data_IF_104820797441
#
_entry.id   IF_104820797441
#
_cell.length_a   1.000
_cell.length_b   1.000
_cell.length_c   1.000
_cell.angle_alpha   90.00
_cell.angle_beta   90.00
_cell.angle_gamma   90.00
#
_symmetry.space_group_name_H-M   'P 1'
#
loop_
_entity.id
_entity.type
_entity.pdbx_description
1 polymer ?
#
# COMPACT_ATOMS: atom_id res chain seq x y z
N UNK A 1 -33.41 46.70 -64.89
CA UNK A 1 -34.08 45.76 -64.24
C UNK A 1 -32.93 45.44 -63.46
N UNK A 2 -32.06 45.87 -61.96
CA UNK A 2 -31.12 45.84 -61.07
C UNK A 2 -31.09 44.33 -60.92
N UNK A 3 -30.09 43.33 -60.39
CA UNK A 3 -30.32 42.48 -59.92
C UNK A 3 -29.44 42.57 -58.59
N UNK A 4 -29.42 42.15 -57.29
CA UNK A 4 -29.11 42.65 -56.11
C UNK A 4 -28.80 41.27 -55.83
N UNK A 5 -27.78 40.82 -55.92
CA UNK A 5 -26.92 39.65 -55.07
C UNK A 5 -26.70 39.46 -53.90
N UNK A 6 -27.26 38.86 -53.45
CA UNK A 6 -27.36 38.39 -51.51
C UNK A 6 -26.23 37.77 -51.54
N UNK A 7 -24.89 38.51 -50.57
CA UNK A 7 -23.49 37.60 -50.37
C UNK A 7 -24.24 36.88 -48.60
N UNK A 8 -24.28 35.78 -48.63
CA UNK A 8 -24.20 34.97 -47.16
C UNK A 8 -22.50 34.75 -46.95
N UNK A 9 -22.73 35.37 -46.08
CA UNK A 9 -21.38 35.27 -44.93
C UNK A 9 -21.63 34.17 -44.26
N UNK A 10 -21.07 32.88 -44.81
CA UNK A 10 -20.69 31.56 -43.72
C UNK A 10 -19.50 31.81 -42.69
N UNK A 11 -19.90 32.89 -41.34
CA UNK A 11 -19.02 32.55 -39.90
C UNK A 11 -18.83 31.11 -39.57
N UNK A 12 -17.51 30.56 -40.22
CA UNK A 12 -16.87 30.06 -38.99
C UNK A 12 -16.71 29.94 -37.73
N UNK A 13 -17.55 29.68 -36.64
CA UNK A 13 -16.90 30.16 -35.60
C UNK A 13 -15.87 29.01 -35.32
N UNK A 14 -14.84 28.74 -34.90
CA UNK A 14 -13.93 27.41 -34.68
C UNK A 14 -13.83 27.91 -33.08
N UNK A 15 -14.71 26.80 -32.51
CA UNK A 15 -15.01 26.40 -31.13
C UNK A 15 -13.52 25.84 -30.51
N UNK A 16 -12.99 26.55 -29.66
CA UNK A 16 -11.22 26.04 -29.02
C UNK A 16 -12.14 24.73 -28.30
N UNK A 17 -12.07 23.29 -28.21
CA UNK A 17 -12.39 22.52 -26.95
C UNK A 17 -10.83 22.48 -26.45
N UNK A 18 -11.01 23.63 -25.69
CA UNK A 18 -10.13 23.59 -24.18
C UNK A 18 -10.00 22.38 -23.71
N UNK A 19 -9.66 21.16 -23.86
CA UNK A 19 -9.31 19.66 -23.42
C UNK A 19 -8.79 20.07 -21.99
N UNK A 20 -9.48 20.33 -20.92
CA UNK A 20 -9.07 20.24 -19.69
C UNK A 20 -8.64 19.22 -18.88
N UNK A 21 -7.08 18.63 -19.04
CA UNK A 21 -6.16 17.97 -18.52
C UNK A 21 -7.10 17.95 -16.94
N UNK A 22 -8.12 17.17 -16.67
CA UNK A 22 -8.12 17.70 -14.95
C UNK A 22 -6.95 16.47 -14.47
N UNK A 23 -5.73 17.06 -14.16
CA UNK A 23 -4.91 16.26 -13.93
C UNK A 23 -4.98 16.03 -12.29
N UNK A 24 -5.09 14.69 -12.25
CA UNK A 24 -5.43 13.94 -10.90
C UNK A 24 -3.92 14.54 -9.91
N UNK A 25 -4.74 15.53 -8.88
CA UNK A 25 -3.89 15.87 -8.02
C UNK A 25 -3.93 15.12 -7.19
N UNK A 26 -2.61 13.82 -7.07
CA UNK A 26 -2.52 12.92 -6.16
C UNK A 26 -2.19 13.76 -4.96
N UNK A 27 -2.75 13.98 -4.16
CA UNK A 27 -2.76 14.62 -2.86
C UNK A 27 -1.41 13.98 -2.26
N UNK A 28 -0.20 15.26 -2.71
CA UNK A 28 1.28 14.88 -1.64
C UNK A 28 1.11 14.51 -0.57
N UNK A 29 1.15 13.13 0.46
CA UNK A 29 1.37 12.84 1.72
C UNK A 29 2.63 13.67 1.89
N UNK A 30 2.20 13.99 3.41
CA UNK A 30 2.84 14.79 4.35
C UNK A 30 4.17 14.20 4.47
N UNK A 31 5.06 14.52 4.19
CA UNK A 31 6.73 13.94 4.78
C UNK A 31 6.94 14.38 6.04
N UNK A 32 7.38 13.44 6.23
CA UNK A 32 7.86 13.60 8.24
C UNK A 32 9.05 13.38 8.41
N UNK A 33 10.15 13.76 9.12
CA UNK A 33 11.14 13.03 9.70
C UNK A 33 10.84 11.75 10.18
N UNK A 34 11.97 11.17 10.57
CA UNK A 34 12.77 10.11 10.61
C UNK A 34 11.84 10.21 12.39
N UNK A 35 12.57 10.97 12.99
CA UNK A 35 12.53 11.01 14.88
C UNK A 35 11.04 10.95 15.41
N UNK A 36 9.85 11.83 14.23
CA UNK A 36 8.52 11.65 14.15
C UNK A 36 7.76 10.13 14.17
N UNK A 37 8.71 9.28 13.60
CA UNK A 37 8.43 7.89 13.35
C UNK A 37 7.78 7.22 14.34
N UNK A 38 7.30 6.45 15.57
CA UNK A 38 7.30 5.65 16.11
C UNK A 38 6.84 3.95 15.67
N UNK A 39 7.94 3.52 15.97
CA UNK A 39 7.83 2.17 14.82
C UNK A 39 8.48 0.98 15.83
N UNK A 40 7.68 -0.06 16.25
CA UNK A 40 8.66 -1.22 16.78
C UNK A 40 8.83 -2.28 15.70
N UNK A 41 10.34 -3.12 16.05
CA UNK A 41 10.67 -4.21 15.48
C UNK A 41 10.96 -2.88 13.61
N UNK A 42 11.38 -2.25 13.74
CA UNK A 42 11.67 -1.73 12.08
C UNK A 42 13.05 -2.67 10.90
N UNK A 43 12.05 -2.84 9.77
CA UNK A 43 13.25 -3.40 8.98
C UNK A 43 12.92 -2.25 7.69
N UNK A 44 14.12 -1.78 7.35
CA UNK A 44 14.14 -0.86 6.35
C UNK A 44 15.16 -1.83 4.69
N UNK A 45 14.07 -2.23 4.17
CA UNK A 45 14.09 -2.27 2.40
C UNK A 45 15.31 -1.34 1.56
N UNK A 46 16.52 -1.25 1.58
CA UNK A 46 16.85 -0.31 0.48
C UNK A 46 16.68 -0.82 -1.13
N UNK A 47 15.94 -0.58 -2.03
CA UNK A 47 15.58 -1.35 -3.14
C UNK A 47 16.71 -0.69 -4.13
N UNK A 48 17.25 -1.14 -5.05
CA UNK A 48 18.13 -0.63 -6.29
C UNK A 48 17.58 -0.57 -7.07
N UNK A 49 16.14 -0.99 -7.17
CA UNK A 49 15.27 -0.76 -8.58
C UNK A 49 14.40 0.14 -8.57
N UNK A 50 13.77 0.98 -7.77
CA UNK A 50 13.21 1.91 -7.61
C UNK A 50 14.05 2.99 -6.76
N UNK A 51 15.44 3.34 -6.51
CA UNK A 51 16.00 3.82 -6.02
C UNK A 51 15.54 4.79 -4.55
N UNK A 52 14.59 3.82 -3.84
CA UNK A 52 13.96 3.69 -2.45
C UNK A 52 14.11 3.33 -1.43
N UNK A 53 13.72 3.63 -0.51
CA UNK A 53 13.94 2.67 0.99
C UNK A 53 12.75 2.37 1.89
N UNK A 54 12.18 1.55 2.35
CA UNK A 54 10.80 1.00 2.37
C UNK A 54 11.10 0.86 3.71
N UNK A 55 10.52 1.14 4.60
CA UNK A 55 10.68 0.84 6.16
C UNK A 55 8.69 0.32 6.66
N UNK A 56 9.01 -0.65 7.28
CA UNK A 56 7.79 -1.30 7.84
C UNK A 56 8.31 -1.63 9.35
N UNK A 57 7.72 -2.60 10.37
CA UNK A 57 7.67 -2.75 11.42
C UNK A 57 6.16 -3.36 11.90
N UNK A 58 5.81 -3.53 13.43
CA UNK A 58 5.29 -3.76 13.83
C UNK A 58 3.59 -2.93 14.12
N UNK A 59 2.49 -3.25 13.47
CA UNK A 59 1.36 -2.59 13.11
C UNK A 59 0.92 -2.69 11.60
N UNK A 60 2.45 -2.84 11.16
CA UNK A 60 2.69 -3.04 9.30
C UNK A 60 2.12 -1.95 8.54
N UNK A 61 2.44 -1.18 8.90
CA UNK A 61 2.49 0.27 8.18
C UNK A 61 3.86 0.38 7.23
N UNK A 62 3.77 1.06 5.91
CA UNK A 62 5.02 0.82 5.08
C UNK A 62 5.33 2.63 5.19
N UNK A 63 6.58 3.06 5.13
CA UNK A 63 7.06 4.50 5.09
C UNK A 63 7.91 4.19 3.61
N UNK A 64 8.24 5.27 2.86
CA UNK A 64 9.05 5.84 1.91
C UNK A 64 9.58 6.34 1.82
N UNK A 65 10.77 6.59 1.66
CA UNK A 65 11.81 7.24 1.23
C UNK A 65 13.00 7.66 0.74
N UNK A 66 13.81 8.47 0.34
CA UNK A 66 14.46 8.46 -0.87
C UNK A 66 16.14 8.66 0.08
N UNK A 67 15.96 9.63 1.01
CA UNK A 67 17.37 9.87 1.78
C UNK A 67 17.69 9.55 3.23
N UNK A 68 16.34 8.46 3.41
CA UNK A 68 16.29 8.35 4.68
C UNK A 68 16.30 9.27 6.23
N UNK A 69 15.71 10.69 5.56
CA UNK A 69 15.48 11.38 6.44
C UNK A 69 14.37 12.31 6.51
N UNK A 70 13.52 12.28 5.49
CA UNK A 70 12.07 12.05 5.09
C UNK A 70 11.28 11.26 4.97
N UNK A 71 10.32 10.82 5.17
CA UNK A 71 9.80 9.98 4.75
C UNK A 71 8.09 10.08 4.58
N UNK A 72 7.31 9.72 3.57
CA UNK A 72 6.20 9.83 3.34
C UNK A 72 5.68 8.41 3.66
N UNK A 73 4.51 8.45 4.38
CA UNK A 73 3.44 7.64 4.80
C UNK A 73 2.58 7.69 5.90
N UNK A 74 2.44 7.08 6.92
CA UNK A 74 1.84 5.36 6.72
C UNK A 74 1.00 4.91 5.56
N UNK A 75 1.38 4.25 4.71
CA UNK A 75 0.51 3.71 3.88
C UNK A 75 0.24 1.89 4.46
N UNK A 76 -1.29 1.52 3.95
CA UNK A 76 -1.10 0.20 4.67
C UNK A 76 -1.62 -0.54 3.06
N UNK A 77 -0.49 -1.23 3.03
CA UNK A 77 0.19 -2.46 2.27
C UNK A 77 0.06 -3.57 2.01
N UNK A 78 -0.50 -4.22 3.63
CA UNK A 78 -1.19 -5.87 3.35
C UNK A 78 -2.64 -5.40 3.09
N UNK A 79 -2.76 -6.92 2.02
CA UNK A 79 -4.30 -7.18 1.86
C UNK A 79 -4.81 -8.39 2.24
N UNK A 80 -5.48 -8.10 2.92
CA UNK A 80 -6.02 -9.41 3.90
C UNK A 80 -8.00 -9.60 3.60
N UNK A 81 -8.31 -10.64 3.83
CA UNK A 81 -9.80 -11.21 3.28
C UNK A 81 -10.51 -11.55 4.53
N UNK A 82 -11.74 -11.76 4.56
CA UNK A 82 -12.63 -11.69 5.68
C UNK A 82 -12.46 -13.62 5.48
N UNK A 83 -11.92 -13.99 4.30
CA UNK A 83 -12.41 -15.23 4.45
C UNK A 83 -10.46 -16.44 4.36
N UNK A 84 -9.41 -15.23 4.79
CA UNK A 84 -8.63 -15.53 5.29
C UNK A 84 -8.46 -16.13 6.90
N UNK A 85 -8.01 -16.66 7.19
CA UNK A 85 -7.41 -17.06 8.04
C UNK A 85 -7.04 -15.88 9.65
N UNK A 86 -6.45 -14.97 8.62
CA UNK A 86 -5.88 -13.55 9.40
C UNK A 86 -6.99 -12.63 9.43
N UNK A 87 -8.37 -12.79 8.74
CA UNK A 87 -9.18 -12.06 9.19
C UNK A 87 -8.83 -10.63 8.44
N UNK A 88 -10.02 -9.34 7.68
CA UNK A 88 -9.90 -8.13 6.73
C UNK A 88 -8.85 -7.27 7.60
N UNK A 89 -8.85 -7.17 8.93
CA UNK A 89 -7.85 -6.23 10.03
C UNK A 89 -6.93 -6.96 10.80
N UNK A 90 -6.22 -8.12 10.46
CA UNK A 90 -5.40 -8.79 11.66
C UNK A 90 -4.92 -7.40 11.96
N UNK A 91 -4.13 -7.62 13.53
CA UNK A 91 -2.77 -7.25 14.44
C UNK A 91 -2.00 -7.56 13.48
N UNK A 92 -0.90 -6.98 13.31
CA UNK A 92 0.52 -7.28 12.37
C UNK A 92 1.59 -7.16 13.24
N UNK A 93 2.50 -7.76 13.14
CA UNK A 93 3.67 -8.13 14.41
C UNK A 93 5.24 -8.24 13.65
N UNK A 94 6.01 -7.22 13.78
CA UNK A 94 7.32 -7.66 13.14
C UNK A 94 7.72 -7.62 11.32
N UNK A 95 7.11 -6.90 11.01
CA UNK A 95 6.69 -6.71 9.45
C UNK A 95 8.17 -6.85 9.10
N UNK A 96 8.45 -7.88 7.71
CA UNK A 96 9.60 -7.76 7.36
C UNK A 96 9.37 -7.27 5.82
N UNK A 97 10.34 -6.70 4.71
CA UNK A 97 10.28 -6.73 3.70
C UNK A 97 11.69 -7.25 2.99
N UNK A 98 11.29 -8.55 1.82
CA UNK A 98 12.56 -9.48 1.20
C UNK A 98 12.24 -9.10 -0.07
N UNK A 99 13.54 -9.17 -0.94
CA UNK A 99 12.94 -8.52 -2.55
C UNK A 99 13.72 -10.62 -2.99
N UNK A 100 13.02 -11.02 -3.63
CA UNK A 100 13.06 -12.33 -4.24
C UNK A 100 12.83 -12.48 -5.84
N UNK A 101 13.73 -13.01 -6.23
CA UNK A 101 13.38 -13.13 -7.97
C UNK A 101 12.51 -12.30 -8.08
N UNK A 102 12.60 -11.05 -8.23
CA UNK A 102 11.84 -10.00 -9.12
C UNK A 102 10.29 -9.26 -8.27
N UNK A 103 10.14 -10.43 -7.48
CA UNK A 103 9.38 -9.80 -6.62
C UNK A 103 9.83 -9.81 -4.83
N UNK A 104 8.62 -8.71 -4.15
CA UNK A 104 8.51 -8.55 -3.11
C UNK A 104 7.87 -9.20 -1.98
N UNK A 105 8.55 -9.77 -0.80
CA UNK A 105 7.77 -10.57 0.46
C UNK A 105 7.47 -10.20 1.59
N UNK A 106 6.43 -9.83 2.33
CA UNK A 106 6.15 -9.18 3.37
C UNK A 106 5.72 -10.54 4.39
N UNK A 107 7.07 -10.43 5.40
CA UNK A 107 7.30 -11.87 6.79
C UNK A 107 6.29 -11.06 7.63
N UNK A 108 5.14 -11.47 8.18
CA UNK A 108 4.91 -10.91 9.17
C UNK A 108 4.18 -12.12 10.34
N UNK A 109 4.39 -11.67 11.81
CA UNK A 109 2.89 -12.67 12.25
C UNK A 109 1.85 -11.69 12.31
N UNK A 110 0.37 -12.42 12.08
CA UNK A 110 -0.76 -12.01 11.99
C UNK A 110 -1.55 -12.95 13.12
N UNK A 111 -2.36 -11.57 13.69
CA UNK A 111 -3.34 -11.92 15.09
C UNK A 111 -4.42 -11.72 14.94
N UNK A 112 -5.71 -12.87 14.41
CA UNK A 112 -6.80 -12.36 14.46
C UNK A 112 -7.44 -12.37 15.60
N UNK A 113 -8.04 -11.40 16.08
CA UNK A 113 -8.44 -10.82 17.78
C UNK A 113 -9.94 -11.38 17.35
N UNK A 114 -10.42 -11.60 16.42
CA UNK A 114 -12.10 -11.93 16.33
C UNK A 114 -12.22 -13.35 16.44
N UNK A 115 -11.12 -14.07 16.49
CA UNK A 115 -10.85 -15.92 16.76
C UNK A 115 -10.27 -15.92 17.79
N UNK A 116 -10.92 -16.12 19.12
CA UNK A 116 -10.45 -16.54 20.11
C UNK A 116 -10.21 -18.46 20.39
N UNK A 117 -9.27 -18.68 20.56
CA UNK A 117 -9.02 -20.11 20.44
C UNK A 117 -9.01 -20.74 21.35
N UNK A 118 -8.84 -20.04 22.87
CA UNK A 118 -8.51 -20.71 24.26
C UNK A 118 -8.86 -19.61 25.32
N UNK A 119 -8.74 -20.05 26.76
CA UNK A 119 -8.40 -19.31 27.58
C UNK A 119 -7.89 -19.76 28.62
N UNK A 120 -6.86 -19.33 28.91
CA UNK A 120 -5.46 -19.46 30.00
C UNK A 120 -5.07 -19.10 30.80
N UNK A 121 -5.44 -19.50 31.98
CA UNK A 121 -5.28 -18.72 33.41
C UNK A 121 -5.82 -17.22 33.45
N UNK A 122 -7.32 -17.48 32.67
CA UNK A 122 -8.02 -16.30 32.39
C UNK A 122 -7.70 -15.16 31.26
N UNK A 123 -6.52 -15.31 30.58
CA UNK A 123 -6.03 -14.49 29.93
C UNK A 123 -6.66 -15.29 28.03
N UNK A 124 -7.23 -14.37 27.13
CA UNK A 124 -7.59 -15.00 25.90
C UNK A 124 -6.67 -15.50 25.25
N UNK A 125 -6.32 -16.29 24.73
CA UNK A 125 -5.67 -16.88 23.75
C UNK A 125 -6.55 -16.92 22.07
N UNK A 126 -5.85 -15.65 21.37
CA UNK A 126 -5.97 -15.22 20.29
C UNK A 126 -5.73 -15.96 18.86
N UNK A 127 -5.86 -16.58 17.81
CA UNK A 127 -5.58 -16.80 16.81
C UNK A 127 -4.25 -15.96 15.76
N UNK A 128 -3.31 -17.30 16.34
CA UNK A 128 -1.92 -15.88 15.60
C UNK A 128 -0.78 -17.05 15.06
N UNK A 129 -0.26 -16.35 13.93
CA UNK A 129 0.89 -17.34 13.00
C UNK A 129 1.13 -16.48 12.33
N UNK A 130 2.98 -17.20 12.05
CA UNK A 130 3.47 -16.14 11.08
C UNK A 130 3.10 -16.79 9.60
N UNK A 131 2.78 -15.38 8.32
CA UNK A 131 2.26 -15.76 6.97
C UNK A 131 3.29 -14.94 6.25
N UNK A 132 3.26 -15.57 5.08
CA UNK A 132 4.19 -14.50 4.07
C UNK A 132 2.76 -13.63 2.81
N UNK A 133 3.19 -12.58 2.31
CA UNK A 133 2.26 -12.32 1.65
C UNK A 133 3.65 -11.48 0.38
N UNK A 134 2.97 -11.87 -0.65
CA UNK A 134 3.81 -11.41 -1.98
C UNK A 134 3.25 -9.93 -2.89
N UNK A 135 4.13 -9.33 -3.46
CA UNK A 135 3.76 -8.75 -4.31
C UNK A 135 4.89 -8.22 -5.04
N UNK A 136 4.12 -7.89 -6.47
CA UNK A 136 5.32 -7.22 -7.76
C UNK A 136 6.12 -6.03 -7.43
N UNK A 137 5.71 -5.23 -6.56
CA UNK A 137 6.31 -4.02 -6.06
C UNK A 137 6.56 -3.41 -4.91
N UNK A 138 8.08 -3.05 -4.44
CA UNK A 138 8.04 -2.67 -3.10
C UNK A 138 7.13 -2.04 -2.21
N UNK A 139 5.98 -1.23 -2.80
CA UNK A 139 5.02 -0.36 -2.20
C UNK A 139 3.41 -1.68 -2.06
N UNK A 140 3.53 -2.59 -2.43
CA UNK A 140 2.14 -3.57 -2.24
C UNK A 140 1.38 -3.15 -3.61
N UNK A 141 0.02 -3.74 -3.67
CA UNK A 141 -0.08 -4.02 -2.45
C UNK A 141 0.32 -5.56 -2.17
N UNK A 142 0.27 -6.33 -1.37
CA UNK A 142 1.03 -7.37 -0.78
C UNK A 142 -0.36 -8.16 -0.07
N UNK A 143 -0.32 -9.02 -0.97
CA UNK A 143 -1.84 -10.40 -0.95
C UNK A 143 -0.85 -11.77 -0.26
N UNK A 144 -1.66 -12.65 0.25
CA UNK A 144 -1.35 -13.57 0.42
C UNK A 144 -0.86 -14.19 -0.29
N UNK A 145 0.27 -15.64 -0.54
CA UNK A 145 0.60 -16.28 -1.31
C UNK A 145 -0.62 -17.82 -1.91
N UNK A 146 -0.71 -17.70 -3.01
CA UNK A 146 -1.84 -19.01 -3.43
C UNK A 146 -1.06 -20.14 -2.87
N UNK A 147 -1.51 -20.96 -1.74
CA UNK A 147 -1.03 -22.01 -1.72
C UNK A 147 0.19 -22.03 -0.43
N UNK A 148 0.29 -20.69 -0.09
CA UNK A 148 0.99 -20.58 1.80
C UNK A 148 -0.03 -21.45 2.47
N UNK A 149 0.82 -22.47 2.88
CA UNK A 149 0.03 -22.86 4.68
C UNK A 149 1.19 -22.01 5.70
N UNK A 150 -0.05 -20.99 6.33
CA UNK A 150 1.30 -20.99 7.35
C UNK A 150 1.92 -21.29 8.23
N UNK A 151 3.33 -20.87 8.77
CA UNK A 151 3.77 -21.23 9.67
C UNK A 151 3.02 -21.59 10.57
N UNK A 152 3.37 -22.67 11.65
CA UNK A 152 2.44 -22.71 12.64
C UNK A 152 3.14 -22.42 13.89
N UNK A 153 2.70 -21.42 14.57
CA UNK A 153 3.74 -20.71 16.02
C UNK A 153 3.62 -22.27 16.88
N UNK A 154 4.87 -22.19 17.25
CA UNK A 154 5.08 -23.23 18.54
C UNK A 154 4.70 -22.75 19.74
#
# INVERSE_FOLDING_TARGET
MKKIGLFLLLGFSLSWLVSACQGCQQERRKEVPLDSIVLSDPCILADRKTAMYYMTGTGGMLWKSKDLKLWEGPFHVAKTDSGSWMGPKPMIWAAELHPYKGKYYYFATFTNQEVKIDTVQGNVIERRASHVLVSDNPDGPYVPMKDSTYLPAD
#
